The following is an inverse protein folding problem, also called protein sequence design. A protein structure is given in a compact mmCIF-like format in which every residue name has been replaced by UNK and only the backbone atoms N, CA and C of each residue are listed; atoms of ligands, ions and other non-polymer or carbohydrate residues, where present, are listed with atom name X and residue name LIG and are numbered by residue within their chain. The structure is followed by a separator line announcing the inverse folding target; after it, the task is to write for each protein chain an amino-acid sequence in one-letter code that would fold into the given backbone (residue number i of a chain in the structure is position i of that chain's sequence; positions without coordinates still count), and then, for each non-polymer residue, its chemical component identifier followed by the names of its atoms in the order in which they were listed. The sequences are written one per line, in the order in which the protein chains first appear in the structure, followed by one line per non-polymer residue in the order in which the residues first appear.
data_IF_522441062884
#
_entry.id   IF_522441062884
#
_cell.length_a   1.000
_cell.length_b   1.000
_cell.length_c   1.000
_cell.angle_alpha   90.00
_cell.angle_beta   90.00
_cell.angle_gamma   90.00
#
_symmetry.space_group_name_H-M   'P 1'
#
loop_
_entity.id
_entity.type
_entity.pdbx_description
1 polymer ?
#
# COMPACT_ATOMS: atom_id res chain seq x y z
N UNK A 1 -13.77 5.26 2.59
CA UNK A 1 -14.17 5.92 4.17
C UNK A 1 -15.31 7.44 3.43
N UNK A 2 -16.31 7.74 4.04
CA UNK A 2 -16.81 8.60 4.13
C UNK A 2 -16.76 9.84 5.13
N UNK A 3 -16.54 11.30 4.82
CA UNK A 3 -15.97 12.17 5.69
C UNK A 3 -16.97 12.29 7.08
N UNK A 4 -18.23 12.19 6.34
CA UNK A 4 -19.01 12.63 7.39
C UNK A 4 -19.34 11.34 8.45
N UNK A 5 -19.31 10.15 8.17
CA UNK A 5 -19.43 8.77 8.94
C UNK A 5 -18.02 9.04 9.77
N UNK A 6 -16.92 9.70 9.19
CA UNK A 6 -15.72 9.54 10.04
C UNK A 6 -15.80 10.46 11.36
N UNK A 7 -16.28 11.47 11.17
CA UNK A 7 -16.46 13.07 12.08
C UNK A 7 -17.29 12.19 13.08
N UNK A 8 -18.35 11.59 12.94
CA UNK A 8 -19.70 11.33 13.43
C UNK A 8 -18.44 10.33 14.26
N UNK A 9 -17.90 9.43 13.88
CA UNK A 9 -17.91 7.84 14.65
C UNK A 9 -16.72 8.58 15.67
N UNK A 10 -15.74 9.67 15.26
CA UNK A 10 -14.82 10.03 16.27
C UNK A 10 -15.29 10.64 17.50
N UNK A 11 -17.27 11.80 17.10
CA UNK A 11 -17.53 12.57 18.18
C UNK A 11 -18.43 11.54 18.90
N UNK A 12 -18.97 10.59 18.70
CA UNK A 12 -19.11 9.49 19.47
C UNK A 12 -18.16 8.67 20.22
N UNK A 13 -16.91 8.48 19.68
CA UNK A 13 -16.00 7.52 20.76
C UNK A 13 -15.54 9.06 21.27
N UNK A 14 -15.56 10.43 21.11
CA UNK A 14 -15.20 11.31 22.49
C UNK A 14 -16.46 11.77 23.05
N UNK A 15 -17.64 11.33 22.94
CA UNK A 15 -18.89 11.64 24.17
C UNK A 15 -18.89 10.03 24.61
N UNK A 16 -18.45 8.95 24.36
CA UNK A 16 -18.09 8.24 24.84
C UNK A 16 -16.72 7.89 26.24
N UNK A 17 -15.96 8.69 26.02
CA UNK A 17 -14.63 8.98 26.61
C UNK A 17 -13.65 7.84 26.39
N UNK A 18 -13.54 7.19 25.34
CA UNK A 18 -12.99 6.98 24.81
C UNK A 18 -11.75 7.31 24.19
N UNK A 19 -11.56 8.45 23.32
CA UNK A 19 -10.22 9.32 23.47
C UNK A 19 -10.35 9.98 24.32
N UNK A 20 -9.47 9.85 25.10
CA UNK A 20 -9.53 11.09 26.03
C UNK A 20 -8.15 11.93 25.98
N UNK A 21 -7.16 12.06 24.67
CA UNK A 21 -5.92 12.83 24.46
C UNK A 21 -6.77 13.70 23.36
N UNK A 22 -7.71 13.51 22.76
CA UNK A 22 -8.36 14.76 21.93
C UNK A 22 -9.75 15.36 22.82
N UNK A 23 -10.14 16.78 22.35
CA UNK A 23 -11.07 17.46 23.12
C UNK A 23 -11.74 17.86 22.22
N UNK A 24 -11.69 18.19 20.96
CA UNK A 24 -12.67 18.38 19.73
C UNK A 24 -12.38 18.00 18.65
N UNK A 25 -13.05 17.75 17.78
CA UNK A 25 -12.61 17.53 16.24
C UNK A 25 -13.54 18.49 15.50
N UNK A 26 -13.56 19.30 14.20
CA UNK A 26 -13.61 20.64 13.48
C UNK A 26 -13.23 20.01 12.01
N UNK A 27 -14.46 20.24 11.18
CA UNK A 27 -14.24 19.96 9.92
C UNK A 27 -14.43 20.95 9.11
N UNK A 28 -13.31 21.37 8.36
CA UNK A 28 -12.82 22.94 7.63
C UNK A 28 -12.47 22.98 6.44
N UNK A 29 -13.47 21.60 5.84
CA UNK A 29 -13.39 21.37 4.47
C UNK A 29 -13.80 22.57 3.80
N UNK A 30 -13.09 22.32 2.36
CA UNK A 30 -13.93 23.50 1.50
C UNK A 30 -13.90 22.62 -0.27
N UNK A 31 -12.90 23.21 -0.79
CA UNK A 31 -12.43 22.18 -1.95
C UNK A 31 -11.74 20.81 -1.31
N UNK A 32 -11.36 21.33 -0.31
CA UNK A 32 -9.78 20.02 -0.11
C UNK A 32 -10.87 19.69 1.13
N UNK A 33 -10.77 18.33 1.42
CA UNK A 33 -10.95 17.72 2.57
C UNK A 33 -9.57 18.10 3.81
N UNK A 34 -10.15 19.26 4.42
CA UNK A 34 -9.78 19.03 5.90
C UNK A 34 -10.16 19.18 6.98
N UNK A 35 -9.97 17.92 7.87
CA UNK A 35 -10.04 17.77 9.67
C UNK A 35 -9.43 18.43 10.46
N UNK A 36 -9.54 19.34 11.40
CA UNK A 36 -9.11 19.73 12.64
C UNK A 36 -9.25 18.82 13.42
N UNK A 37 -7.80 18.18 14.47
CA UNK A 37 -8.03 17.61 15.70
C UNK A 37 -7.54 18.50 16.49
N UNK A 38 -8.54 18.56 17.60
CA UNK A 38 -8.08 19.69 18.82
C UNK A 38 -7.71 18.63 19.82
N UNK A 39 -6.34 18.83 20.60
CA UNK A 39 -5.91 18.04 21.63
C UNK A 39 -6.40 18.36 22.37
N UNK A 40 -6.37 17.63 23.73
CA UNK A 40 -6.73 18.07 25.23
C UNK A 40 -5.78 19.08 25.75
N UNK A 41 -4.65 18.89 25.91
CA UNK A 41 -3.56 19.99 26.20
C UNK A 41 -2.30 20.01 25.08
N UNK A 42 -1.96 20.99 26.05
CA UNK A 42 -0.50 21.24 24.75
C UNK A 42 0.68 20.34 25.04
N UNK A 43 0.95 19.74 25.85
CA UNK A 43 1.33 18.06 26.03
C UNK A 43 1.15 17.19 25.71
N UNK A 44 0.19 17.12 24.47
CA UNK A 44 -0.42 15.91 24.13
C UNK A 44 1.02 15.73 22.57
N UNK A 45 1.16 14.61 22.62
CA UNK A 45 2.00 14.29 21.86
C UNK A 45 1.24 13.82 20.15
N UNK A 46 1.50 14.18 19.21
CA UNK A 46 0.68 14.31 18.33
C UNK A 46 0.39 13.03 17.23
N UNK A 47 1.73 12.53 17.56
CA UNK A 47 1.86 10.85 16.98
C UNK A 47 1.25 9.97 17.98
N UNK A 48 1.25 9.97 19.00
CA UNK A 48 0.21 8.95 20.01
C UNK A 48 -1.45 9.38 19.85
N UNK A 49 -1.53 10.67 19.94
CA UNK A 49 -2.63 10.75 19.39
C UNK A 49 -3.33 10.38 18.55
N UNK A 50 -2.48 10.52 17.13
CA UNK A 50 -3.28 10.04 15.85
C UNK A 50 -3.24 8.16 15.75
N UNK A 51 -2.27 7.49 16.93
CA UNK A 51 -2.50 6.06 16.75
C UNK A 51 -3.06 5.42 17.61
N UNK A 52 -3.57 6.67 18.38
CA UNK A 52 -4.91 5.93 19.30
C UNK A 52 -6.00 6.16 17.89
N UNK A 53 -6.05 7.20 17.53
CA UNK A 53 -7.07 7.71 16.16
C UNK A 53 -7.35 6.49 15.31
N UNK A 54 -6.07 5.90 14.74
CA UNK A 54 -6.27 4.85 13.66
C UNK A 54 -6.31 3.60 14.43
N UNK A 55 -6.48 3.41 15.64
CA UNK A 55 -6.84 1.93 15.95
C UNK A 55 -8.46 2.20 16.36
N UNK A 56 -8.87 2.90 16.73
CA UNK A 56 -10.54 3.58 17.22
C UNK A 56 -11.06 3.32 16.01
N UNK A 57 -10.53 3.86 14.94
CA UNK A 57 -11.74 4.83 13.93
C UNK A 57 -11.08 4.61 12.48
N UNK A 58 -12.09 4.99 11.68
CA UNK A 58 -11.70 4.33 10.11
C UNK A 58 -10.39 5.33 9.44
N UNK A 59 -10.03 6.22 10.16
CA UNK A 59 -8.68 6.76 9.85
C UNK A 59 -7.96 5.82 9.39
N UNK A 60 -7.96 4.59 9.91
CA UNK A 60 -6.85 2.95 8.92
C UNK A 60 -7.71 2.25 8.89
N UNK A 61 -7.83 1.95 7.49
CA UNK A 61 -8.60 0.61 6.96
C UNK A 61 -7.92 -0.30 6.55
N UNK A 62 -8.26 -1.43 6.63
CA UNK A 62 -8.03 -2.88 5.83
C UNK A 62 -8.86 -3.11 4.88
N UNK A 63 -8.32 -2.81 3.70
CA UNK A 63 -8.81 -4.06 2.50
C UNK A 63 -7.99 -5.10 2.25
N UNK A 64 -9.21 -6.03 1.87
CA UNK A 64 -8.69 -7.39 2.08
C UNK A 64 -8.37 -7.29 0.37
N UNK A 65 -7.71 -8.27 -0.10
CA UNK A 65 -7.28 -8.46 -1.48
C UNK A 65 -7.39 -9.65 -2.22
N UNK A 66 -8.32 -10.14 -2.87
CA UNK A 66 -8.99 -11.37 -3.25
C UNK A 66 -8.64 -10.85 -4.68
N UNK A 67 -7.65 -11.75 -5.08
CA UNK A 67 -8.03 -11.57 -7.34
C UNK A 67 -8.77 -12.67 -7.39
N UNK A 68 -9.82 -13.33 -7.09
CA UNK A 68 -10.95 -14.18 -8.35
C UNK A 68 -11.42 -13.67 -9.38
N UNK A 69 -10.67 -14.28 -9.71
CA UNK A 69 -11.11 -14.08 -11.77
C UNK A 69 -11.60 -15.23 -12.89
N UNK A 70 -12.32 -14.97 -14.05
CA UNK A 70 -12.36 -16.08 -14.53
C UNK A 70 -11.52 -16.21 -15.51
N UNK A 71 -10.80 -17.27 -15.33
CA UNK A 71 -9.61 -17.70 -16.00
C UNK A 71 -10.13 -18.28 -17.54
N UNK A 72 -9.56 -17.77 -18.09
CA UNK A 72 -10.14 -17.67 -19.78
C UNK A 72 -11.53 -17.46 -20.17
N UNK A 73 -11.88 -16.43 -19.49
CA UNK A 73 -13.27 -16.33 -19.42
C UNK A 73 -14.40 -17.61 -19.03
N UNK A 74 -14.31 -18.45 -18.53
CA UNK A 74 -14.30 -19.66 -17.88
C UNK A 74 -14.45 -20.28 -16.63
N UNK A 75 -13.17 -20.19 -16.15
CA UNK A 75 -13.06 -21.54 -15.16
C UNK A 75 -12.31 -20.26 -13.77
N UNK A 76 -13.80 -19.84 -12.65
CA UNK A 76 -13.28 -19.16 -11.39
C UNK A 76 -12.08 -19.55 -11.25
N UNK A 77 -11.21 -19.05 -10.96
CA UNK A 77 -9.99 -19.19 -9.79
C UNK A 77 -9.28 -17.70 -9.49
N UNK A 78 -8.96 -18.16 -8.42
CA UNK A 78 -7.71 -17.48 -7.19
C UNK A 78 -6.46 -17.29 -8.28
N UNK A 79 -6.10 -16.04 -8.90
CA UNK A 79 -4.52 -16.19 -9.38
C UNK A 79 -3.43 -14.93 -8.46
N UNK A 80 -2.77 -15.17 -8.99
CA UNK A 80 -1.69 -13.98 -8.47
C UNK A 80 -1.49 -12.95 -9.66
N UNK A 81 -1.10 -12.04 -9.20
CA UNK A 81 -0.45 -10.86 -10.11
C UNK A 81 -0.42 -11.33 -11.41
N UNK A 82 1.02 -12.25 -11.01
CA UNK A 82 1.76 -12.58 -12.49
C UNK A 82 0.80 -13.58 -13.29
N UNK A 83 -0.17 -14.36 -12.60
CA UNK A 83 -1.32 -14.75 -13.24
C UNK A 83 -2.10 -14.56 -14.32
N UNK A 84 -2.71 -13.30 -13.46
CA UNK A 84 -3.69 -12.48 -14.02
C UNK A 84 -2.59 -11.64 -15.37
N UNK A 85 -1.62 -11.25 -14.85
CA UNK A 85 -1.09 -10.50 -16.20
C UNK A 85 -0.46 -11.19 -17.87
N UNK A 86 0.02 -12.32 -17.24
CA UNK A 86 0.15 -13.52 -18.16
C UNK A 86 -1.28 -13.83 -19.08
N UNK A 87 -2.38 -14.16 -18.37
CA UNK A 87 -2.96 -14.40 -19.13
C UNK A 87 -4.22 -13.18 -19.83
N UNK A 88 -3.84 -11.85 -19.41
CA UNK A 88 -4.46 -10.67 -20.07
C UNK A 88 -3.15 -10.57 -21.55
N UNK A 89 -2.21 -10.40 -21.07
CA UNK A 89 -0.94 -10.98 -22.58
C UNK A 89 -1.37 -11.97 -23.35
N UNK A 90 -1.69 -13.39 -22.95
CA UNK A 90 -2.07 -14.34 -23.83
C UNK A 90 -3.65 -13.98 -24.96
N UNK A 91 -4.70 -12.99 -24.28
CA UNK A 91 -5.76 -13.23 -25.00
C UNK A 91 -5.43 -11.15 -26.07
N UNK A 92 -4.41 -10.20 -25.34
CA UNK A 92 -3.94 -9.56 -26.24
C UNK A 92 -3.33 -10.04 -27.22
N UNK A 93 -2.56 -11.30 -27.41
CA UNK A 93 -2.17 -11.86 -28.47
C UNK A 93 -3.22 -12.08 -29.13
N UNK A 94 -4.22 -13.35 -29.09
CA UNK A 94 -5.43 -13.56 -29.62
C UNK A 94 -5.96 -12.69 -30.48
N UNK A 95 -6.45 -11.58 -29.60
CA UNK A 95 -6.93 -10.41 -30.35
C UNK A 95 -6.06 -9.86 -31.53
N UNK A 96 -4.88 -9.79 -31.57
CA UNK A 96 -3.39 -9.34 -32.61
C UNK A 96 -3.75 -10.27 -33.41
N UNK A 97 -4.17 -11.20 -33.63
CA UNK A 97 -3.98 -12.17 -34.41
C UNK A 97 -5.28 -12.37 -35.31
N UNK A 98 -6.52 -12.07 -34.14
CA UNK A 98 -7.78 -12.08 -35.16
C UNK A 98 -7.74 -10.62 -35.71
N UNK A 99 -7.79 -9.81 -35.11
CA UNK A 99 -7.87 -8.50 -36.08
C UNK A 99 -7.06 -8.39 -37.59
N UNK A 100 -5.54 -9.24 -37.04
CA UNK A 100 -4.77 -9.38 -38.37
C UNK A 100 -5.46 -10.01 -39.39
N UNK A 101 -5.70 -10.86 -39.02
CA UNK A 101 -6.70 -11.84 -40.05
C UNK A 101 -7.67 -11.49 -40.69
N UNK A 102 -8.50 -10.96 -40.34
CA UNK A 102 -9.50 -9.83 -40.58
C UNK A 102 -8.83 -9.04 -41.92
N UNK A 103 -8.08 -8.43 -40.93
CA UNK A 103 -7.61 -7.32 -42.27
C UNK A 103 -7.18 -8.37 -43.34
N UNK A 104 -6.24 -9.29 -43.38
CA UNK A 104 -5.73 -9.79 -44.09
C UNK A 104 -6.95 -10.69 -45.41
N UNK A 105 -7.82 -10.93 -44.52
CA UNK A 105 -8.73 -11.54 -45.56
C UNK A 105 -9.83 -10.30 -45.90
N UNK A 106 -9.53 -9.19 -45.61
CA UNK A 106 -10.53 -7.93 -46.39
C UNK A 106 -9.03 -7.55 -47.67
N UNK A 107 -8.05 -7.44 -47.54
CA UNK A 107 -6.96 -6.81 -48.34
C UNK A 107 -6.98 -8.14 -49.27
N UNK A 108 -6.79 -9.43 -49.22
CA UNK A 108 -7.18 -10.16 -50.09
C UNK A 108 -8.10 -10.58 -50.78
N UNK A 109 -9.29 -10.26 -50.32
CA UNK A 109 -10.62 -9.65 -51.46
C UNK A 109 -10.60 -8.85 -52.12
N UNK A 110 -9.65 -7.47 -51.28
CA UNK A 110 -9.62 -6.49 -52.49
C UNK A 110 -8.41 -6.59 -53.69
N UNK A 111 -7.63 -6.97 -52.97
CA UNK A 111 -6.43 -7.56 -54.18
C UNK A 111 -7.33 -8.46 -55.59
N UNK A 112 -7.85 -9.20 -55.14
CA UNK A 112 -8.41 -10.06 -55.87
C UNK A 112 -9.17 -9.24 -57.28
N UNK A 113 -10.14 -8.54 -56.67
CA UNK A 113 -10.57 -7.39 -57.30
C UNK A 113 -9.84 -6.75 -58.42
N UNK A 114 -8.73 -5.87 -57.98
CA UNK A 114 -7.80 -4.87 -58.14
C UNK A 114 -7.04 -5.88 -59.40
N UNK A 115 -6.50 -6.73 -59.37
CA UNK A 115 -5.93 -7.81 -60.13
C UNK A 115 -6.49 -8.22 -61.59
N UNK A 116 -8.05 -8.28 -60.98
CA UNK A 116 -9.15 -8.54 -62.49
C UNK A 116 -9.34 -7.47 -63.32
N UNK A 117 -9.15 -5.98 -62.31
CA UNK A 117 -9.04 -4.66 -63.15
C UNK A 117 -7.91 -4.38 -63.80
N UNK A 118 -6.46 -4.85 -63.13
CA UNK A 118 -5.35 -4.41 -64.33
C UNK A 118 -5.31 -5.45 -65.13
N UNK A 119 -5.71 -6.49 -65.43
CA UNK A 119 -5.95 -7.46 -66.57
C UNK A 119 -7.48 -6.55 -67.43
N UNK A 120 -8.09 -6.25 -67.01
CA UNK A 120 -8.70 -5.60 -67.58
C UNK A 120 -8.19 -3.97 -68.68
N UNK A 121 -7.80 -3.50 -68.22
CA UNK A 121 -7.15 -2.26 -68.32
C UNK A 121 -5.87 -2.50 -69.79
N UNK A 122 -5.10 -3.85 -69.06
CA UNK A 122 -4.53 -3.99 -70.39
C UNK A 122 -4.88 -4.52 -71.48
N UNK A 123 -5.90 -5.32 -71.81
CA UNK A 123 -6.80 -5.48 -72.61
C UNK A 123 -7.96 -5.10 -72.97
N UNK A 124 -8.36 -3.61 -72.53
CA UNK A 124 -9.27 -2.75 -72.93
C UNK A 124 -10.36 -3.04 -73.78
N UNK A 125 -9.62 -3.01 -74.94
CA UNK A 125 -10.61 -2.90 -76.11
C UNK A 125 -10.97 -4.38 -76.72
N UNK A 126 -10.38 -5.62 -76.45
CA UNK A 126 -11.20 -6.94 -76.51
C UNK A 126 -12.17 -7.13 -75.07
N UNK A 127 -11.77 -6.80 -74.25
CA UNK A 127 -12.76 -6.58 -73.08
C UNK A 127 -14.19 -6.12 -73.92
N UNK A 128 -13.70 -5.00 -74.49
CA UNK A 128 -15.25 -4.20 -75.15
C UNK A 128 -15.69 -5.23 -76.14
N UNK A 129 -14.83 -5.55 -76.59
CA UNK A 129 -15.30 -6.41 -77.98
C UNK A 129 -16.06 -7.79 -77.35
N UNK A 130 -15.74 -8.50 -76.19
CA UNK A 130 -16.25 -9.57 -75.98
C UNK A 130 -17.71 -9.59 -75.30
N UNK A 131 -17.83 -8.13 -75.00
CA UNK A 131 -18.97 -7.52 -74.22
C UNK A 131 -20.53 -6.84 -74.99
N UNK A 132 -19.77 -6.45 -76.39
CA UNK A 132 -20.26 -6.38 -77.25
C UNK A 132 -20.96 -7.62 -78.42
N UNK A 133 -19.84 -8.23 -78.76
CA UNK A 133 -20.64 -9.42 -79.58
C UNK A 133 -21.12 -10.94 -79.08
N UNK A 134 -20.67 -11.11 -77.54
CA UNK A 134 -20.84 -13.02 -77.13
C UNK A 134 -22.38 -12.29 -75.93
N UNK A 135 -22.87 -13.24 -76.27
CA UNK A 135 -23.97 -13.14 -75.41
C UNK A 135 -23.80 -13.72 -74.39
N UNK A 136 -22.60 -14.30 -73.91
CA UNK A 136 -22.29 -14.46 -72.56
C UNK A 136 -20.92 -14.23 -71.99
N UNK A 137 -20.45 -13.09 -71.57
CA UNK A 137 -19.10 -12.55 -71.81
C UNK A 137 -18.57 -12.72 -70.43
N UNK A 138 -19.17 -13.36 -69.47
CA UNK A 138 -18.83 -13.54 -68.51
C UNK A 138 -18.00 -14.51 -68.65
N UNK A 139 -18.26 -15.89 -68.67
CA UNK A 139 -17.90 -16.81 -68.97
C UNK A 139 -16.35 -17.38 -70.33
N UNK A 140 -17.00 -16.63 -71.62
CA UNK A 140 -15.84 -16.06 -72.45
C UNK A 140 -14.56 -14.99 -71.81
N UNK A 141 -14.60 -14.03 -70.76
CA UNK A 141 -13.66 -13.59 -70.46
C UNK A 141 -12.81 -14.35 -69.30
N UNK A 142 -13.90 -15.47 -68.12
CA UNK A 142 -12.96 -16.25 -67.69
C UNK A 142 -12.19 -17.37 -68.05
N UNK A 143 -12.66 -17.88 -68.96
CA UNK A 143 -11.87 -19.02 -69.57
C UNK A 143 -10.41 -18.20 -70.30
N UNK A 144 -11.16 -16.70 -71.14
CA UNK A 144 -9.50 -16.32 -72.00
C UNK A 144 -8.73 -15.88 -71.18
N UNK A 145 -8.96 -15.11 -69.63
CA UNK A 145 -8.05 -14.40 -69.04
C UNK A 145 -7.56 -15.33 -67.89
N UNK A 146 -8.51 -16.52 -67.71
CA UNK A 146 -8.51 -17.48 -66.50
C UNK A 146 -8.68 -16.79 -65.41
N UNK A 147 -9.76 -15.62 -65.24
CA UNK A 147 -10.36 -15.05 -64.04
C UNK A 147 -11.34 -16.17 -63.32
N UNK A 148 -11.56 -15.22 -62.06
CA UNK A 148 -12.32 -16.06 -61.26
C UNK A 148 -13.77 -15.24 -61.23
N UNK A 149 -15.05 -15.83 -61.12
CA UNK A 149 -16.34 -15.32 -61.11
C UNK A 149 -16.23 -14.09 -60.82
N UNK A 150 -15.67 -13.63 -59.36
CA UNK A 150 -15.90 -12.16 -58.88
C UNK A 150 -14.85 -11.29 -59.86
N UNK A 151 -13.69 -11.47 -60.42
CA UNK A 151 -13.03 -10.69 -61.19
C UNK A 151 -13.88 -10.41 -62.58
N UNK A 152 -14.42 -11.28 -62.94
CA UNK A 152 -14.97 -11.30 -64.43
C UNK A 152 -16.33 -10.59 -63.65
N UNK A 153 -17.42 -10.44 -63.05
CA UNK A 153 -18.19 -9.93 -62.52
C UNK A 153 -17.78 -8.57 -61.93
N UNK A 154 -16.63 -8.13 -61.24
CA UNK A 154 -16.32 -6.98 -60.43
C UNK A 154 -15.96 -6.15 -62.16
N UNK A 155 -15.50 -6.37 -63.20
CA UNK A 155 -15.06 -6.06 -64.33
C UNK A 155 -16.10 -5.34 -65.09
N UNK A 156 -17.47 -6.59 -65.28
CA UNK A 156 -18.72 -6.17 -65.59
C UNK A 156 -19.33 -5.27 -65.14
N UNK A 157 -19.40 -4.60 -63.72
CA UNK A 157 -19.58 -3.72 -62.82
C UNK A 157 -19.03 -2.45 -63.28
N UNK A 158 -17.79 -2.66 -63.83
CA UNK A 158 -17.31 -1.12 -64.50
C UNK A 158 -18.21 -0.30 -64.56
N UNK A 159 -17.84 1.40 -64.52
CA UNK A 159 -18.48 2.21 -64.86
C UNK A 159 -17.47 2.66 -65.98
N UNK A 160 -17.96 3.19 -67.14
CA UNK A 160 -17.12 3.35 -68.11
C UNK A 160 -15.87 4.64 -67.97
N UNK A 161 -16.54 5.61 -67.02
CA UNK A 161 -15.82 6.83 -66.44
C UNK A 161 -14.39 6.20 -65.79
N UNK A 162 -14.56 4.92 -65.08
CA UNK A 162 -13.26 4.32 -64.34
C UNK A 162 -12.09 3.84 -65.53
N UNK A 163 -12.81 3.85 -66.96
CA UNK A 163 -11.62 3.46 -67.88
C UNK A 163 -10.28 4.88 -68.38
N UNK A 164 -10.34 5.57 -67.47
CA UNK A 164 -9.58 6.55 -67.86
C UNK A 164 -8.32 6.00 -67.35
N UNK A 165 -7.38 6.65 -67.84
CA UNK A 165 -5.57 6.23 -67.52
C UNK A 165 -5.21 6.99 -66.03
N UNK A 166 -5.74 7.69 -65.54
CA UNK A 166 -5.62 8.29 -64.30
C UNK A 166 -6.15 6.65 -63.19
N UNK A 167 -7.83 6.44 -63.32
CA UNK A 167 -8.05 5.56 -62.82
C UNK A 167 -7.12 4.41 -62.65
N UNK A 168 -6.35 3.89 -63.50
CA UNK A 168 -5.24 2.63 -63.70
C UNK A 168 -4.07 3.20 -62.76
N UNK A 169 -3.62 3.81 -62.70
CA UNK A 169 -2.64 4.58 -62.10
C UNK A 169 -3.31 4.39 -60.55
N UNK A 170 -4.06 5.00 -60.11
CA UNK A 170 -4.37 4.94 -58.93
C UNK A 170 -4.73 3.39 -58.16
N UNK A 171 -5.72 2.40 -59.24
CA UNK A 171 -5.77 0.88 -59.03
C UNK A 171 -4.40 0.36 -58.86
N UNK A 172 -3.41 0.47 -59.41
CA UNK A 172 -1.97 0.25 -59.28
C UNK A 172 -1.53 0.54 -58.27
N UNK A 173 -1.62 1.52 -57.58
CA UNK A 173 -0.94 2.54 -56.41
C UNK A 173 -1.58 1.64 -55.15
N UNK A 174 -2.84 1.47 -55.59
CA UNK A 174 -3.84 0.69 -54.18
C UNK A 174 -3.13 -0.86 -54.21
N UNK A 175 -3.31 -1.23 -55.41
CA UNK A 175 -2.72 -2.80 -55.77
C UNK A 175 -1.08 -3.18 -54.90
N UNK A 176 0.05 -2.17 -55.21
CA UNK A 176 1.24 -2.09 -54.59
C UNK A 176 0.91 -1.60 -53.29
N UNK A 177 0.56 -0.85 -52.47
CA UNK A 177 -0.32 -0.46 -51.07
C UNK A 177 -0.35 -1.78 -50.36
N UNK A 178 -1.93 -2.39 -50.74
CA UNK A 178 -2.39 -3.25 -50.32
C UNK A 178 -1.11 -4.97 -50.12
N UNK A 179 -0.57 -5.15 -51.25
CA UNK A 179 0.53 -6.09 -51.78
C UNK A 179 1.59 -5.78 -50.49
N UNK A 180 2.24 -5.01 -50.18
CA UNK A 180 3.12 -4.36 -49.37
C UNK A 180 2.49 -4.76 -47.75
N UNK A 181 1.14 -4.10 -47.51
CA UNK A 181 0.56 -4.49 -46.16
C UNK A 181 0.52 -5.90 -45.79
N UNK A 182 -0.28 -6.74 -47.29
CA UNK A 182 -0.50 -8.24 -46.98
C UNK A 182 0.62 -8.82 -46.38
N UNK A 183 2.28 -8.56 -47.07
CA UNK A 183 3.26 -8.98 -46.87
C UNK A 183 3.85 -8.69 -44.97
N UNK A 184 3.45 -7.67 -44.84
CA UNK A 184 3.60 -7.34 -43.61
C UNK A 184 2.51 -7.93 -42.57
N UNK A 185 1.68 -8.17 -42.65
CA UNK A 185 0.62 -8.69 -42.02
C UNK A 185 1.32 -10.59 -41.57
N UNK A 186 1.06 -11.25 -42.94
CA UNK A 186 1.02 -12.34 -43.05
C UNK A 186 2.87 -12.69 -42.04
N UNK A 187 3.55 -11.82 -42.51
CA UNK A 187 5.15 -11.69 -41.49
C UNK A 187 4.51 -11.88 -39.73
N UNK A 188 4.24 -10.78 -39.96
CA UNK A 188 3.68 -10.75 -38.37
C UNK A 188 2.87 -12.03 -38.01
N UNK A 189 1.60 -12.78 -38.46
CA UNK A 189 1.31 -13.91 -38.31
C UNK A 189 1.88 -15.12 -38.56
N UNK A 190 3.62 -14.93 -38.82
CA UNK A 190 4.35 -16.27 -39.58
C UNK A 190 5.02 -16.20 -37.78
N UNK A 191 5.30 -15.45 -37.22
CA UNK A 191 6.15 -14.94 -36.06
C UNK A 191 5.97 -14.56 -34.80
N UNK A 192 6.12 -14.97 -33.68
CA UNK A 192 5.83 -15.07 -32.37
C UNK A 192 6.62 -13.78 -31.71
N UNK A 193 7.78 -14.03 -32.42
CA UNK A 193 8.59 -12.83 -31.94
C UNK A 193 7.90 -11.47 -32.32
N UNK A 194 7.52 -11.27 -33.59
CA UNK A 194 6.81 -10.22 -33.93
C UNK A 194 5.91 -10.00 -33.40
N UNK A 195 4.91 -10.89 -33.38
CA UNK A 195 3.83 -10.28 -32.57
C UNK A 195 3.86 -9.82 -31.14
N UNK A 196 4.86 -10.14 -30.02
CA UNK A 196 5.36 -9.81 -28.77
C UNK A 196 6.13 -8.70 -28.92
N UNK A 197 6.54 -8.50 -30.30
CA UNK A 197 7.11 -6.92 -30.36
C UNK A 197 6.08 -5.88 -31.07
N UNK A 198 5.32 -5.70 -31.21
CA UNK A 198 4.10 -5.59 -31.88
C UNK A 198 3.14 -5.14 -30.18
N UNK A 199 3.07 -6.77 -29.95
CA UNK A 199 2.15 -5.92 -28.44
C UNK A 199 2.81 -4.91 -27.45
N UNK A 200 4.52 -5.35 -27.34
CA UNK A 200 5.00 -4.64 -26.59
C UNK A 200 4.81 -3.01 -27.25
N UNK A 201 4.74 -2.86 -28.27
CA UNK A 201 4.84 -1.43 -28.64
C UNK A 201 3.68 -0.92 -28.34
N UNK A 202 2.21 -1.49 -28.87
CA UNK A 202 1.21 -1.13 -28.27
C UNK A 202 1.04 -1.19 -27.09
N UNK A 203 1.85 -1.94 -26.34
CA UNK A 203 1.45 -1.50 -24.43
C UNK A 203 2.14 0.09 -24.45
N UNK A 204 3.34 0.23 -24.77
CA UNK A 204 4.36 1.32 -24.50
C UNK A 204 3.82 2.41 -25.16
N UNK A 205 3.01 2.48 -26.21
CA UNK A 205 2.17 3.44 -26.63
C UNK A 205 0.91 3.83 -25.88
N UNK A 206 0.33 2.91 -25.11
CA UNK A 206 -0.83 3.39 -23.87
C UNK A 206 -0.29 4.29 -22.85
N UNK A 207 1.18 3.63 -22.27
CA UNK A 207 2.04 4.42 -21.69
C UNK A 207 2.33 6.02 -21.47
N UNK A 208 2.19 6.13 -23.01
CA UNK A 208 2.52 7.43 -23.45
C UNK A 208 1.22 8.57 -23.15
N UNK A 209 0.16 7.91 -22.75
CA UNK A 209 -1.38 8.44 -22.25
C UNK A 209 -1.88 8.70 -21.00
N UNK A 210 -1.37 7.66 -20.24
CA UNK A 210 -1.67 6.88 -19.04
C UNK A 210 -0.35 6.14 -17.85
N UNK A 211 0.62 7.10 -18.57
CA UNK A 211 1.78 6.88 -17.77
C UNK A 211 2.01 7.08 -16.36
N UNK A 212 3.29 7.07 -15.11
CA UNK A 212 3.06 8.24 -14.32
C UNK A 212 3.28 9.46 -14.40
N UNK A 213 3.43 10.04 -15.60
CA UNK A 213 4.03 11.28 -15.78
C UNK A 213 2.40 12.09 -16.34
N UNK A 214 1.77 11.56 -16.67
CA UNK A 214 0.70 12.17 -16.98
C UNK A 214 -0.46 12.46 -15.72
N UNK A 215 -1.16 13.01 -16.07
CA UNK A 215 -2.09 13.97 -14.31
C UNK A 215 -3.03 12.64 -14.60
N UNK A 216 -3.42 11.90 -15.66
CA UNK A 216 -4.40 10.58 -15.26
C UNK A 216 -3.39 9.15 -14.61
N UNK A 217 -2.24 9.21 -15.20
CA UNK A 217 -1.92 8.17 -14.92
C UNK A 217 -0.20 8.39 -13.28
N UNK A 218 -0.50 9.53 -12.48
CA UNK A 218 0.47 9.59 -11.60
C UNK A 218 -0.32 9.07 -10.21
N UNK A 219 0.46 8.42 -9.72
CA UNK A 219 -0.02 7.29 -8.65
C UNK A 219 -0.09 8.44 -7.41
N UNK A 220 -1.70 8.69 -6.86
CA UNK A 220 -1.91 9.38 -5.77
C UNK A 220 -1.66 8.75 -4.19
N UNK A 221 -1.24 7.50 -4.02
CA UNK A 221 -1.11 7.03 -2.92
C UNK A 221 0.57 7.02 -2.67
N UNK A 222 1.07 7.03 -1.69
CA UNK A 222 2.68 6.90 -1.20
C UNK A 222 2.57 5.92 -0.35
N UNK A 223 3.75 4.98 -0.27
CA UNK A 223 4.03 3.78 0.63
C UNK A 223 5.01 4.55 1.88
N UNK A 224 4.37 4.29 2.95
CA UNK A 224 5.10 4.81 4.37
C UNK A 224 4.71 3.31 5.05
N UNK A 225 6.09 3.46 5.71
CA UNK A 225 5.97 2.64 7.26
C UNK A 225 5.27 3.09 8.35
N UNK A 226 4.32 2.33 9.05
CA UNK A 226 3.75 2.49 10.00
C UNK A 226 4.38 3.16 11.39
N UNK A 227 4.39 4.15 11.55
CA UNK A 227 5.56 4.29 13.10
C UNK A 227 5.24 3.35 13.92
N UNK A 228 6.42 2.70 14.78
CA UNK A 228 6.08 1.81 15.85
C UNK A 228 6.22 2.89 17.64
N UNK A 229 4.96 3.30 17.48
CA UNK A 229 4.99 3.79 19.17
C UNK A 229 4.15 2.21 19.92
N UNK A 230 4.75 2.37 20.98
CA UNK A 230 4.97 1.14 21.78
C UNK A 230 3.30 1.27 22.52
N UNK A 231 2.93 0.37 22.52
CA UNK A 231 1.17 -0.11 23.14
C UNK A 231 1.21 0.87 24.56
N UNK A 232 2.57 0.89 25.27
CA UNK A 232 2.80 1.23 26.56
C UNK A 232 2.60 2.92 26.57
N UNK A 233 3.34 3.47 25.29
CA UNK A 233 3.75 5.00 25.36
C UNK A 233 1.84 5.69 25.58
N UNK A 234 1.01 4.98 24.89
CA UNK A 234 -0.71 5.33 24.98
C UNK A 234 -0.56 5.30 26.24
N UNK A 235 -0.70 4.29 27.46
CA UNK A 235 -1.27 4.17 28.37
C UNK A 235 -0.52 5.58 29.74
N UNK A 236 1.02 5.73 28.97
CA UNK A 236 1.93 6.08 29.72
C UNK A 236 1.20 8.09 29.04
N UNK A 237 1.24 8.29 28.02
CA UNK A 237 1.05 9.27 27.80
C UNK A 237 -0.70 9.85 28.51
N UNK A 238 -1.21 9.15 28.71
CA UNK A 238 -2.37 9.58 29.87
C UNK A 238 -2.51 10.02 31.78
N UNK A 239 -1.29 9.41 31.72
CA UNK A 239 -0.71 10.26 33.37
C UNK A 239 0.21 11.58 33.19
N UNK A 240 -0.44 12.73 33.56
CA UNK A 240 0.25 13.88 33.66
C UNK A 240 1.73 13.86 34.67
N UNK A 241 2.78 14.43 34.01
CA UNK A 241 3.88 14.44 33.95
C UNK A 241 3.66 15.39 35.65
N UNK A 242 3.89 15.03 36.70
CA UNK A 242 4.20 15.85 37.53
C UNK A 242 5.92 15.00 38.39
N UNK A 243 6.28 16.71 39.11
CA UNK A 243 6.87 16.23 39.79
C UNK A 243 6.73 15.48 41.16
N UNK A 244 7.51 14.21 41.93
CA UNK A 244 7.35 13.61 42.93
C UNK A 244 8.63 13.28 43.57
N UNK A 245 8.55 12.74 44.93
CA UNK A 245 9.64 12.40 45.53
C UNK A 245 9.72 10.75 45.80
N UNK A 246 10.04 10.09 45.79
CA UNK A 246 10.25 8.52 45.81
C UNK A 246 10.45 8.56 47.29
N UNK A 247 10.00 7.90 48.28
CA UNK A 247 10.65 7.84 49.63
C UNK A 247 10.71 5.85 49.95
N UNK A 248 11.44 5.65 50.36
CA UNK A 248 11.84 4.18 50.23
C UNK A 248 12.07 3.86 51.94
N UNK A 249 12.00 3.44 52.74
CA UNK A 249 11.75 2.83 54.56
C UNK A 249 13.06 2.17 54.66
N UNK A 250 13.54 1.81 55.76
CA UNK A 250 14.48 0.39 55.95
C UNK A 250 13.75 -0.95 55.75
N UNK A 251 12.03 -1.01 56.17
CA UNK A 251 11.67 -2.03 55.96
C UNK A 251 11.03 -2.34 54.74
N UNK A 252 11.34 -1.63 53.81
CA UNK A 252 11.00 -2.19 52.30
C UNK A 252 9.46 -1.29 52.05
N UNK A 253 8.88 0.02 52.67
CA UNK A 253 7.77 0.79 52.76
C UNK A 253 8.31 1.68 51.56
N UNK A 254 7.27 1.69 50.63
CA UNK A 254 6.95 2.89 49.40
C UNK A 254 6.36 3.76 49.14
N UNK A 255 6.62 4.93 49.03
CA UNK A 255 5.51 6.01 48.71
C UNK A 255 5.85 6.81 47.79
N UNK A 256 5.37 7.84 47.36
CA UNK A 256 5.24 8.82 46.38
C UNK A 256 4.75 10.44 46.95
N UNK A 257 5.57 11.24 47.18
CA UNK A 257 5.17 12.49 48.14
C UNK A 257 4.70 13.32 46.58
N UNK A 258 3.79 14.14 46.96
CA UNK A 258 3.93 15.26 45.41
C UNK A 258 5.14 16.16 45.68
N UNK A 259 5.70 16.30 44.72
CA UNK A 259 6.49 17.72 44.59
C UNK A 259 7.78 17.32 44.44
N UNK A 260 9.04 17.63 44.67
CA UNK A 260 10.52 17.51 44.57
C UNK A 260 10.82 18.31 46.26
N UNK A 261 10.49 17.21 47.07
CA UNK A 261 10.60 17.51 48.12
C UNK A 261 12.37 17.86 48.84
N UNK A 262 12.67 19.08 49.24
CA UNK A 262 14.21 18.88 49.52
C UNK A 262 14.87 19.21 51.27
N UNK A 263 14.06 18.78 51.88
CA UNK A 263 14.04 18.00 53.24
C UNK A 263 13.30 16.92 53.44
N UNK A 264 14.24 16.22 54.10
CA UNK A 264 13.52 15.02 54.00
C UNK A 264 13.46 14.47 55.57
N UNK A 265 13.37 15.83 56.46
CA UNK A 265 13.50 15.63 58.14
C UNK A 265 11.60 15.50 58.65
N UNK A 266 11.12 15.61 57.77
CA UNK A 266 9.37 15.88 58.08
C UNK A 266 8.67 14.37 57.77
N UNK A 267 9.84 13.36 57.38
CA UNK A 267 8.95 12.49 56.62
C UNK A 267 8.73 11.42 58.22
N UNK A 268 7.58 10.99 58.26
CA UNK A 268 6.98 9.95 59.27
C UNK A 268 7.23 8.51 58.63
N UNK A 269 7.36 7.30 60.07
CA UNK A 269 7.50 5.99 59.10
C UNK A 269 6.76 5.69 60.86
N UNK A 270 6.87 3.93 60.20
CA UNK A 270 6.01 3.46 61.58
C UNK A 270 7.09 3.02 62.76
N UNK A 271 6.62 2.74 63.59
CA UNK A 271 7.15 2.30 65.18
C UNK A 271 8.69 1.40 64.26
N UNK A 272 10.00 1.72 65.30
CA UNK A 272 11.59 1.46 64.49
C UNK A 272 11.41 1.07 63.15
N UNK A 273 11.17 2.20 62.58
CA UNK A 273 11.69 2.16 61.03
C UNK A 273 12.37 4.01 60.45
N UNK A 274 13.04 3.72 59.50
CA UNK A 274 13.23 5.01 59.45
C UNK A 274 13.75 4.88 57.65
N UNK A 275 14.26 6.49 57.29
CA UNK A 275 14.76 6.57 55.92
C UNK A 275 15.33 6.33 55.63
N UNK A 276 15.32 4.50 54.40
CA UNK A 276 16.87 4.26 53.67
C UNK A 276 17.17 5.06 52.39
N UNK A 277 15.98 5.34 51.30
CA UNK A 277 16.52 5.92 50.27
C UNK A 277 15.42 7.52 50.03
N UNK A 278 15.48 8.58 49.73
CA UNK A 278 14.66 9.84 48.54
C UNK A 278 15.48 10.22 47.64
N UNK A 279 14.52 10.31 46.48
CA UNK A 279 15.24 10.86 45.36
C UNK A 279 13.68 11.74 44.32
N UNK A 280 14.28 12.10 43.67
CA UNK A 280 13.44 13.09 42.44
C UNK A 280 13.12 12.16 41.52
N UNK A 281 11.86 12.24 41.53
CA UNK A 281 11.11 11.67 40.27
C UNK A 281 10.21 12.30 39.38
N UNK A 282 9.42 11.99 38.10
CA UNK A 282 8.41 11.89 37.50
C UNK A 282 7.00 11.30 37.42
N UNK A 283 6.32 11.28 37.97
CA UNK A 283 5.05 10.34 37.87
C UNK A 283 5.22 9.57 36.50
N UNK A 284 5.80 10.05 35.55
CA UNK A 284 5.83 9.10 34.05
C UNK A 284 7.07 8.30 34.43
N UNK A 285 7.65 8.31 35.00
CA UNK A 285 9.00 7.94 35.42
C UNK A 285 9.27 6.52 35.74
N UNK A 286 10.20 5.52 35.17
CA UNK A 286 10.62 4.02 35.95
C UNK A 286 11.11 4.23 36.98
N UNK A 287 10.92 3.40 38.22
CA UNK A 287 12.33 3.34 39.30
C UNK A 287 12.24 1.55 39.27
N UNK A 288 13.48 1.69 39.51
CA UNK A 288 14.41 0.07 39.37
C UNK A 288 14.61 0.54 40.95
N UNK A 289 14.27 -0.88 41.27
CA UNK A 289 14.42 -1.56 42.95
C UNK A 289 15.26 -3.03 42.77
N UNK A 290 16.54 -2.99 42.95
CA UNK A 290 17.51 -3.92 43.41
C UNK A 290 17.51 -4.45 44.62
N UNK A 291 17.29 -5.51 44.93
CA UNK A 291 16.66 -6.18 46.05
C UNK A 291 18.13 -7.61 46.59
N UNK A 292 18.61 -8.09 47.75
CA UNK A 292 19.42 -8.38 48.19
C UNK A 292 19.06 -10.21 47.56
N UNK A 293 18.20 -10.32 46.89
CA UNK A 293 17.63 -11.70 46.16
C UNK A 293 18.27 -11.26 44.64
N UNK A 294 19.46 -10.65 44.34
CA UNK A 294 19.97 -10.50 43.25
C UNK A 294 19.16 -9.85 41.83
N UNK A 295 17.85 -9.61 42.26
CA UNK A 295 16.73 -9.13 41.27
C UNK A 295 16.57 -7.72 40.88
N UNK A 296 16.43 -7.02 39.74
CA UNK A 296 15.94 -5.81 39.67
C UNK A 296 14.67 -6.07 39.64
N UNK A 297 13.79 -5.17 40.11
CA UNK A 297 12.27 -4.70 39.75
C UNK A 297 11.84 -3.74 39.13
N UNK A 298 11.20 -3.21 38.29
CA UNK A 298 10.12 -2.24 37.76
C UNK A 298 9.11 -1.60 37.50
N UNK A 299 9.18 -0.38 39.06
CA UNK A 299 8.04 -0.07 39.11
C UNK A 299 7.84 1.29 38.87
N UNK A 300 6.32 1.57 38.33
CA UNK A 300 5.86 2.79 37.25
C UNK A 300 5.87 3.98 38.43
N UNK A 301 6.61 5.39 38.18
CA UNK A 301 6.34 6.17 39.99
C UNK A 301 4.55 6.54 40.11
N UNK A 302 3.90 6.63 38.94
CA UNK A 302 2.49 6.70 38.94
C UNK A 302 1.67 5.56 39.78
N UNK A 303 2.54 4.27 39.63
CA UNK A 303 1.28 3.07 40.82
C UNK A 303 2.31 2.99 42.29
N UNK A 304 3.61 4.21 42.88
CA UNK A 304 3.26 3.81 43.97
C UNK A 304 2.11 4.39 44.70
N UNK A 305 1.82 4.60 46.01
CA UNK A 305 0.88 4.67 46.56
C UNK A 305 1.27 6.38 47.54
N UNK A 306 0.72 7.30 47.11
CA UNK A 306 0.41 8.96 47.83
C UNK A 306 1.16 9.35 49.00
N UNK A 307 1.49 10.37 49.14
CA UNK A 307 1.62 10.97 50.49
C UNK A 307 1.42 10.65 51.37
N UNK A 308 0.08 10.28 51.67
CA UNK A 308 -0.87 9.94 53.15
C UNK A 308 -0.64 8.55 53.27
N UNK A 309 -0.09 8.75 55.12
CA UNK A 309 0.25 7.70 55.68
C UNK A 309 1.78 7.03 55.58
N UNK A 310 2.00 5.77 55.79
CA UNK A 310 3.61 5.51 55.99
C UNK A 310 3.65 4.66 54.26
N UNK A 311 2.64 4.63 53.85
CA UNK A 311 3.17 3.83 51.88
C UNK A 311 2.29 2.67 52.16
N UNK A 312 3.28 1.62 51.22
CA UNK A 312 2.77 0.34 51.18
C UNK A 312 4.06 -0.48 51.17
N UNK A 313 3.94 -1.73 51.49
CA UNK A 313 5.20 -2.70 51.85
C UNK A 313 5.14 -2.80 49.83
N UNK A 314 6.61 -3.43 49.45
CA UNK A 314 7.14 -3.07 48.33
C UNK A 314 6.29 -4.80 47.88
N UNK A 315 6.63 -5.72 48.69
CA UNK A 315 5.99 -6.74 48.62
C UNK A 315 4.20 -7.01 47.70
N UNK A 316 3.63 -5.96 47.90
CA UNK A 316 2.09 -5.91 47.75
C UNK A 316 2.32 -5.42 45.78
N UNK A 317 3.44 -5.02 45.91
CA UNK A 317 3.43 -4.07 43.88
C UNK A 317 4.50 -5.41 43.25
N UNK A 318 5.66 -6.25 43.68
CA UNK A 318 6.64 -7.29 43.33
C UNK A 318 6.52 -8.32 44.03
N UNK A 319 6.52 -9.75 43.47
CA UNK A 319 6.52 -10.44 44.10
C UNK A 319 8.21 -11.05 44.04
N UNK A 320 8.38 -10.72 45.67
CA UNK A 320 9.40 -10.66 46.04
C UNK A 320 9.62 -11.52 48.04
N UNK A 321 10.54 -12.64 47.35
CA UNK A 321 10.70 -13.47 48.86
C UNK A 321 10.70 -12.39 50.24
N UNK A 322 10.22 -13.28 51.26
CA UNK A 322 10.06 -12.69 52.76
C UNK A 322 11.04 -12.46 53.13
N UNK A 323 12.39 -12.81 52.96
CA UNK A 323 13.50 -12.66 53.56
C UNK A 323 14.90 -11.94 52.53
N UNK A 324 14.02 -11.28 51.53
CA UNK A 324 14.77 -9.84 50.95
C UNK A 324 14.50 -9.03 51.29
N UNK A 325 15.71 -7.73 51.36
CA UNK A 325 15.66 -6.44 51.67
C UNK A 325 15.99 -5.50 50.28
N UNK A 326 15.59 -4.42 50.08
CA UNK A 326 15.65 -3.47 49.37
C UNK A 326 17.43 -3.16 48.95
N UNK A 327 17.95 -3.27 48.59
CA UNK A 327 19.43 -2.67 48.69
C UNK A 327 19.14 -1.13 48.00
N UNK A 328 19.17 -1.20 47.11
CA UNK A 328 18.91 0.58 46.42
C UNK A 328 17.89 0.95 45.56
N UNK A 329 17.43 1.98 45.45
CA UNK A 329 16.39 2.16 44.54
C UNK A 329 16.64 3.79 43.48
N UNK A 330 16.33 3.86 42.49
CA UNK A 330 16.72 5.13 41.44
C UNK A 330 15.50 5.39 40.33
N UNK A 331 15.83 6.34 39.69
CA UNK A 331 15.04 6.45 38.57
C UNK A 331 16.10 6.07 37.33
N UNK A 332 15.08 5.46 36.57
CA UNK A 332 15.77 4.98 35.14
C UNK A 332 16.31 5.61 34.19
N UNK A 333 17.64 5.46 33.87
CA UNK A 333 18.39 6.02 32.84
C UNK A 333 18.93 5.41 31.88
N UNK A 334 18.11 5.08 30.84
CA UNK A 334 18.31 4.10 29.61
C UNK A 334 20.30 4.10 29.21
N UNK A 335 20.77 5.42 29.77
CA UNK A 335 22.45 5.52 28.80
C UNK A 335 23.11 4.99 30.07
N UNK A 336 22.64 4.84 31.47
CA UNK A 336 23.68 4.57 32.58
C UNK A 336 24.52 3.11 32.09
N UNK A 337 25.53 2.59 33.30
CA UNK A 337 25.91 1.49 33.50
C UNK A 337 25.70 1.46 34.58
N UNK A 338 25.34 -0.21 35.28
CA UNK A 338 25.48 -0.52 36.49
C UNK A 338 26.26 -1.45 36.83
N UNK A 339 27.45 -1.24 37.83
CA UNK A 339 28.07 -1.86 38.18
C UNK A 339 27.58 -2.49 39.57
N UNK A 340 27.31 -3.98 39.38
CA UNK A 340 27.54 -4.98 40.08
C UNK A 340 28.19 -5.55 41.37
N UNK A 341 28.04 -5.63 42.22
CA UNK A 341 29.25 -6.33 43.12
C UNK A 341 28.32 -7.19 44.61
N UNK A 342 29.21 -8.38 44.25
CA UNK A 342 28.43 -9.03 45.48
C UNK A 342 29.17 -9.17 46.54
N UNK A 343 29.30 -9.73 48.03
CA UNK A 343 29.93 -9.53 48.99
C UNK A 343 31.40 -11.03 48.71
N UNK A 344 30.90 -11.64 47.89
CA UNK A 344 32.34 -12.14 47.69
C UNK A 344 32.87 -11.64 46.57
N UNK A 345 33.09 -10.52 46.25
CA UNK A 345 33.78 -9.51 45.55
C UNK A 345 33.68 -9.79 44.33
N UNK A 346 32.61 -10.78 43.72
CA UNK A 346 32.75 -10.22 41.83
C UNK A 346 31.57 -9.61 41.96
N UNK A 347 31.77 -9.32 40.64
CA UNK A 347 31.40 -7.93 40.17
C UNK A 347 31.59 -7.75 38.37
N UNK A 348 29.57 -6.99 37.90
CA UNK A 348 30.42 -7.06 36.47
C UNK A 348 29.05 -5.78 36.14
N UNK A 349 29.68 -5.49 34.71
CA UNK A 349 28.73 -3.97 34.35
C UNK A 349 27.80 -4.65 33.55
N UNK A 350 26.81 -4.17 33.59
CA UNK A 350 25.36 -3.93 32.70
C UNK A 350 24.69 -3.00 32.54
N UNK A 351 24.08 -2.73 31.39
CA UNK A 351 23.64 -1.63 30.66
C UNK A 351 22.24 -1.23 31.25
N UNK A 352 21.76 -0.42 31.68
CA UNK A 352 20.56 0.03 32.50
C UNK A 352 19.44 -0.14 32.29
N UNK A 353 19.48 -0.35 30.79
CA UNK A 353 18.69 -0.84 30.06
C UNK A 353 18.23 -2.17 29.50
N UNK A 354 19.23 -3.11 29.92
CA UNK A 354 19.14 -5.02 30.36
C UNK A 354 18.69 -5.40 31.56
N UNK A 355 17.75 -4.26 32.63
CA UNK A 355 17.72 -4.71 33.96
C UNK A 355 16.44 -4.41 34.03
N UNK A 356 15.96 -3.47 33.29
CA UNK A 356 14.07 -3.42 33.32
C UNK A 356 13.41 -4.85 32.77
N UNK A 357 12.61 -5.04 34.14
CA UNK A 357 11.99 -5.88 34.46
C UNK A 357 10.30 -6.08 33.50
N UNK A 358 9.71 -6.71 32.67
CA UNK A 358 8.38 -6.12 32.17
C UNK A 358 7.40 -6.83 33.28
N UNK A 359 7.89 -7.48 33.80
CA UNK A 359 6.94 -8.71 34.95
C UNK A 359 6.97 -8.25 36.36
N UNK A 360 5.90 -8.33 37.59
CA UNK A 360 6.58 -8.80 39.25
C UNK A 360 7.02 -9.25 39.57
N UNK A 361 7.57 -10.83 38.56
CA UNK A 361 8.96 -11.65 39.10
C UNK A 361 10.50 -10.92 39.66
N UNK A 362 10.20 -9.73 38.68
CA UNK A 362 11.77 -8.99 38.70
C UNK A 362 12.64 -9.83 37.21
N UNK A 363 14.11 -9.22 37.11
CA UNK A 363 14.64 -9.84 36.48
C UNK A 363 16.05 -10.18 37.04
#
# INVERSE_FOLDING_TARGET
IQKARLIEKIAELLMARKLPLLEDIRDESAEDVRVVLVPKSRSVDPGILMESLFKLTELESRFPLNMNVLSRGKIPNVLSLKGVLKEWLEHRREVLIRRSRHRLGEIERRLEILAGYLIAYLNIDEVIRIIREEDEPKQVMMARWSLTDNQAEAILNMRLRALRKLEEFEIRKEFDGLTIEKKQIEALLASDARQWSTIKWEVSSIREKFGPETELGKRRTQFADAPEHDLTDIAHAMIEREPVTVVVSEKGWLRAMKGHLTDHSLLTFKEGDSLKLAFHAQTTDKVLVFTTGGKFYTIGADRLPGGRGHGEPIRIIVDMDNDQDIVTAFVHDPKRKLLLVSHDGNGFIVPEEEVVANTRKGK
#
